data_IF_983998347858
#
_entry.id   IF_983998347858
#
_cell.length_a   1.000
_cell.length_b   1.000
_cell.length_c   1.000
_cell.angle_alpha   90.00
_cell.angle_beta   90.00
_cell.angle_gamma   90.00
#
_symmetry.space_group_name_H-M   'P 1'
#
loop_
_entity.id
_entity.type
_entity.pdbx_description
1 polymer ?
#
# COMPACT_ATOMS: atom_id res chain seq x y z
N UNK A 1 0.58 -6.00 -3.23
CA UNK A 1 2.20 -6.64 -3.56
C UNK A 1 2.56 -4.93 -2.64
N UNK A 2 3.80 -5.45 -1.96
CA UNK A 2 4.08 -4.78 -1.18
C UNK A 2 5.93 -4.40 -1.63
N UNK A 3 6.62 -3.20 -1.58
CA UNK A 3 7.97 -2.46 -2.07
C UNK A 3 8.61 -2.06 -1.34
N UNK A 4 9.68 -2.42 -0.32
CA UNK A 4 10.64 -1.67 0.48
C UNK A 4 11.40 -1.00 -0.26
N UNK A 5 12.37 -0.12 0.57
CA UNK A 5 13.55 0.53 0.61
C UNK A 5 13.84 0.37 -1.04
N UNK A 6 12.73 1.36 -1.39
CA UNK A 6 13.14 1.49 -3.39
C UNK A 6 12.21 2.62 -3.76
N UNK A 7 12.13 3.39 -3.05
CA UNK A 7 11.02 5.00 -3.00
C UNK A 7 11.95 6.20 -4.01
N UNK A 8 13.66 6.00 -3.33
CA UNK A 8 14.82 6.84 -4.17
C UNK A 8 14.44 6.46 -5.19
N UNK A 9 13.79 5.35 -5.94
CA UNK A 9 14.17 4.78 -6.95
C UNK A 9 12.73 4.52 -8.12
N UNK A 10 11.72 5.25 -7.02
CA UNK A 10 10.25 5.40 -8.04
C UNK A 10 9.62 4.97 -9.06
N UNK A 11 11.08 5.89 -10.18
CA UNK A 11 10.94 5.66 -11.64
C UNK A 11 11.09 4.79 -12.07
N UNK A 12 12.28 3.76 -11.54
CA UNK A 12 12.74 2.64 -12.23
C UNK A 12 11.19 1.71 -11.64
N UNK A 13 11.07 1.80 -10.45
CA UNK A 13 10.34 0.83 -9.92
C UNK A 13 8.84 0.88 -10.58
N UNK A 14 8.38 2.16 -11.19
CA UNK A 14 7.29 2.42 -12.06
C UNK A 14 7.47 1.91 -13.60
N UNK A 15 8.32 2.13 -14.00
CA UNK A 15 9.05 1.18 -15.22
C UNK A 15 8.70 -0.13 -14.93
N UNK A 16 9.71 -0.77 -14.23
CA UNK A 16 9.77 -2.49 -14.13
C UNK A 16 7.90 -3.15 -13.76
N UNK A 17 7.27 -2.28 -12.67
CA UNK A 17 5.80 -2.46 -13.00
C UNK A 17 5.04 -2.17 -13.97
N UNK A 18 5.57 -1.42 -14.96
CA UNK A 18 4.63 -1.45 -16.09
C UNK A 18 4.30 -2.06 -16.83
N UNK A 19 5.59 -2.78 -17.01
CA UNK A 19 5.91 -4.16 -17.61
C UNK A 19 5.53 -5.63 -17.41
N UNK A 20 5.39 -5.22 -16.03
CA UNK A 20 4.71 -6.91 -15.46
C UNK A 20 2.96 -6.19 -15.60
N UNK A 21 2.62 -5.10 -15.45
CA UNK A 21 1.17 -5.17 -14.71
C UNK A 21 0.10 -4.96 -15.96
N UNK A 22 0.46 -4.24 -17.37
CA UNK A 22 0.08 -3.69 -18.34
C UNK A 22 -0.76 -3.30 -18.35
N UNK A 23 -1.39 -2.46 -17.15
CA UNK A 23 -2.86 -2.14 -17.54
C UNK A 23 -2.26 -0.32 -15.87
N UNK A 24 -2.79 0.49 -15.84
CA UNK A 24 -3.07 1.28 -14.94
C UNK A 24 -3.17 0.91 -13.39
N UNK A 25 -2.43 0.63 -12.45
CA UNK A 25 -2.90 0.41 -11.40
C UNK A 25 -2.67 1.00 -10.09
N UNK A 26 -3.48 0.84 -9.24
CA UNK A 26 -3.38 1.79 -8.24
C UNK A 26 -2.21 1.46 -7.17
N UNK A 27 -1.68 2.76 -6.66
CA UNK A 27 -0.49 2.65 -5.69
C UNK A 27 -0.54 3.58 -4.70
N UNK A 28 -0.08 3.40 -3.74
CA UNK A 28 -0.16 4.02 -2.20
C UNK A 28 1.06 3.94 -2.19
N UNK A 29 1.47 5.05 -1.50
CA UNK A 29 3.05 5.36 -1.04
C UNK A 29 2.69 5.52 0.61
N UNK A 30 3.22 4.93 1.82
CA UNK A 30 3.20 5.17 3.42
C UNK A 30 4.68 5.57 4.18
N UNK A 31 4.82 6.98 4.15
CA UNK A 31 5.73 7.44 4.64
C UNK A 31 5.60 7.43 5.88
N UNK A 32 6.92 6.86 6.27
CA UNK A 32 7.31 7.08 8.19
C UNK A 32 5.43 6.37 8.86
N UNK A 33 4.87 5.02 8.10
CA UNK A 33 4.08 4.19 8.86
C UNK A 33 4.07 4.19 10.18
N UNK A 34 3.27 4.69 11.04
CA UNK A 34 2.59 4.76 12.46
C UNK A 34 3.67 5.33 13.06
N UNK A 35 4.11 6.54 12.44
CA UNK A 35 4.60 7.49 13.39
C UNK A 35 3.51 9.22 13.42
N UNK A 36 3.85 9.64 14.23
CA UNK A 36 2.82 11.18 14.39
C UNK A 36 3.21 12.08 13.40
N UNK A 37 3.82 12.25 11.80
CA UNK A 37 4.04 12.58 10.95
C UNK A 37 4.21 11.55 9.50
N UNK A 38 2.94 10.77 9.57
CA UNK A 38 3.27 9.48 8.28
C UNK A 38 2.01 10.40 7.43
N UNK A 39 2.73 10.25 6.61
CA UNK A 39 2.20 10.49 5.24
C UNK A 39 2.15 9.41 4.07
N UNK A 40 0.84 9.75 3.57
CA UNK A 40 0.16 8.90 3.00
C UNK A 40 0.04 9.31 1.47
N UNK A 41 0.51 9.46 0.13
CA UNK A 41 0.13 9.57 -1.17
C UNK A 41 -0.46 7.89 -1.78
N UNK A 42 -1.61 8.95 -2.29
CA UNK A 42 -2.80 7.84 -3.50
C UNK A 42 -2.38 8.49 -5.03
N UNK A 43 -2.29 7.13 -5.59
CA UNK A 43 -2.33 7.22 -7.46
C UNK A 43 -1.88 6.25 -8.01
N UNK A 44 -1.47 6.10 -8.98
CA UNK A 44 -1.24 4.57 -9.68
C UNK A 44 -0.31 5.19 -10.70
N UNK A 45 0.43 4.19 -11.44
CA UNK A 45 1.30 3.64 -12.55
C UNK A 45 1.03 4.62 -13.16
N UNK A 46 0.58 5.71 -13.43
CA UNK A 46 0.33 6.96 -14.43
C UNK A 46 0.87 8.41 -13.50
N UNK A 47 0.92 8.89 -12.36
CA UNK A 47 1.40 9.90 -11.41
C UNK A 47 1.96 10.04 -10.43
N UNK A 48 2.07 8.48 -9.76
CA UNK A 48 2.63 8.26 -8.41
C UNK A 48 4.06 8.69 -8.56
N UNK A 49 5.02 8.65 -9.68
CA UNK A 49 6.43 9.17 -9.61
C UNK A 49 6.38 10.13 -9.27
N UNK A 50 5.60 10.96 -9.98
CA UNK A 50 5.27 12.98 -9.93
C UNK A 50 4.66 12.78 -8.68
N UNK A 51 3.74 12.59 -8.05
CA UNK A 51 3.56 13.22 -6.81
C UNK A 51 4.44 12.67 -5.91
N UNK A 52 5.23 11.48 -5.58
CA UNK A 52 6.58 11.27 -4.95
C UNK A 52 7.74 12.32 -4.86
N UNK A 53 7.67 12.72 -6.07
CA UNK A 53 8.89 13.94 -5.92
C UNK A 53 8.70 14.95 -5.81
N UNK A 54 7.41 15.88 -5.97
CA UNK A 54 6.60 16.80 -5.42
C UNK A 54 6.60 17.11 -4.11
N UNK A 55 6.38 15.96 -3.15
CA UNK A 55 6.09 15.33 -1.80
C UNK A 55 7.72 15.16 -1.12
N UNK A 56 8.87 15.53 -2.12
CA UNK A 56 10.09 15.62 -1.37
C UNK A 56 10.46 13.66 -0.31
N UNK A 57 9.67 12.80 -0.99
CA UNK A 57 10.21 11.31 -0.35
C UNK A 57 10.77 10.82 -0.75
N UNK A 58 11.97 10.47 0.38
CA UNK A 58 13.18 10.28 -0.52
C UNK A 58 13.64 9.10 0.60
N UNK A 59 13.03 8.49 1.12
CA UNK A 59 13.27 7.45 2.23
C UNK A 59 12.23 6.98 3.37
N UNK A 60 12.12 5.68 4.26
CA UNK A 60 11.42 5.49 5.21
C UNK A 60 10.03 5.30 4.45
N UNK A 61 9.58 4.54 3.17
CA UNK A 61 8.48 4.76 2.33
C UNK A 61 8.11 3.15 2.22
N UNK A 62 6.79 3.03 1.71
CA UNK A 62 6.73 1.79 1.83
C UNK A 62 5.81 1.67 0.11
N UNK A 63 6.08 1.23 -0.95
CA UNK A 63 5.62 1.06 -1.91
C UNK A 63 4.03 0.45 -2.10
N UNK A 64 3.02 0.39 -2.07
CA UNK A 64 2.05 -0.55 -1.99
C UNK A 64 1.43 -0.61 -3.43
N UNK A 65 1.23 -1.45 -4.15
CA UNK A 65 0.71 -1.58 -5.62
C UNK A 65 -0.30 -3.00 -5.72
N UNK A 66 -1.36 -2.39 -6.28
CA UNK A 66 -3.01 -3.43 -6.45
C UNK A 66 -3.95 -3.03 -6.27
N UNK A 67 -4.89 -3.52 -6.97
CA UNK A 67 -6.18 -3.61 -7.43
C UNK A 67 -7.26 -3.09 -5.66
N UNK A 68 -6.34 -4.08 -4.49
CA UNK A 68 -6.57 -4.02 -2.73
C UNK A 68 -6.85 -2.44 -2.68
N UNK A 69 -6.04 -1.43 -2.94
CA UNK A 69 -6.15 0.04 -2.41
C UNK A 69 -7.31 0.59 -2.71
N UNK A 70 -7.73 0.63 -4.05
CA UNK A 70 -9.30 0.99 -4.31
C UNK A 70 -10.10 -0.09 -4.63
N UNK A 71 -10.91 -0.51 -3.75
CA UNK A 71 -11.69 -1.69 -3.95
C UNK A 71 -12.69 -1.68 -2.89
N UNK A 72 -13.77 -2.01 -2.75
CA UNK A 72 -14.99 -2.61 -1.49
C UNK A 72 -13.83 -3.81 -0.66
N UNK A 73 -13.88 -3.80 0.36
CA UNK A 73 -13.56 -5.09 1.53
C UNK A 73 -14.14 -4.98 2.43
N UNK A 74 -14.57 -6.01 2.64
CA UNK A 74 -14.70 -6.50 4.49
C UNK A 74 -13.70 -6.60 5.49
N UNK A 75 -13.67 -6.27 6.80
CA UNK A 75 -12.61 -6.25 7.36
C UNK A 75 -12.32 -7.90 7.83
N UNK A 76 -11.23 -8.29 7.94
CA UNK A 76 -10.59 -10.04 8.17
C UNK A 76 -11.06 -10.11 9.29
N UNK A 77 -11.65 -11.00 9.56
CA UNK A 77 -12.25 -11.12 10.97
C UNK A 77 -11.24 -12.31 11.42
N UNK A 78 -9.52 -12.29 11.01
CA UNK A 78 -8.78 -12.84 11.71
C UNK A 78 -8.72 -12.96 13.13
N UNK A 79 -8.31 -11.27 13.66
CA UNK A 79 -8.50 -10.58 15.08
C UNK A 79 -10.41 -9.98 15.78
N UNK A 80 -11.22 -10.63 14.78
CA UNK A 80 -12.93 -10.32 15.52
C UNK A 80 -12.57 -11.24 16.58
N UNK A 81 -12.96 -10.89 17.85
CA UNK A 81 -13.40 -11.12 19.06
C UNK A 81 -14.37 -12.37 18.93
N UNK A 82 -15.33 -11.91 18.14
CA UNK A 82 -16.71 -13.32 18.02
C UNK A 82 -16.58 -13.53 17.10
N UNK A 83 -15.15 -13.99 16.29
CA UNK A 83 -15.25 -14.64 15.39
C UNK A 83 -14.15 -16.03 15.78
N UNK A 84 -15.07 -17.53 16.00
CA UNK A 84 -14.71 -18.88 16.13
C UNK A 84 -13.66 -19.30 14.72
N UNK A 85 -12.47 -19.80 15.09
CA UNK A 85 -11.62 -20.21 13.69
C UNK A 85 -10.94 -21.33 14.42
N UNK A 86 -10.49 -22.86 13.65
CA UNK A 86 -9.57 -24.19 14.23
C UNK A 86 -8.34 -23.40 15.59
N UNK A 87 -7.90 -22.22 16.22
CA UNK A 87 -7.17 -22.19 16.97
C UNK A 87 -7.64 -21.00 18.14
N UNK A 88 -9.40 -20.82 18.40
CA UNK A 88 -9.51 -19.50 19.04
C UNK A 88 -11.10 -19.80 19.10
N UNK A 89 -11.93 -19.76 19.85
CA UNK A 89 -12.89 -19.89 19.93
C UNK A 89 -13.66 -18.23 20.43
N UNK A 90 -14.62 -17.52 19.87
CA UNK A 90 -14.91 -15.95 19.78
C UNK A 90 -15.63 -16.27 21.08
N UNK A 91 -16.12 -14.94 21.19
CA UNK A 91 -16.72 -14.10 22.30
C UNK A 91 -18.12 -14.09 22.09
N UNK A 92 -19.45 -14.17 22.62
CA UNK A 92 -20.75 -13.77 22.54
C UNK A 92 -20.88 -12.10 22.74
N UNK A 93 -21.06 -11.81 21.62
CA UNK A 93 -21.32 -10.24 21.52
C UNK A 93 -21.75 -9.33 22.84
#
# INVERSE_FOLDING_TARGET
MAIFLSISMIEKVVEKLRRGYGKNVPIAIVERATWEDERVILGTLDDIAEKVKEANITKCAQILVGDFIDTEYDKSLLYDKTFTHMFREGVSK
#
